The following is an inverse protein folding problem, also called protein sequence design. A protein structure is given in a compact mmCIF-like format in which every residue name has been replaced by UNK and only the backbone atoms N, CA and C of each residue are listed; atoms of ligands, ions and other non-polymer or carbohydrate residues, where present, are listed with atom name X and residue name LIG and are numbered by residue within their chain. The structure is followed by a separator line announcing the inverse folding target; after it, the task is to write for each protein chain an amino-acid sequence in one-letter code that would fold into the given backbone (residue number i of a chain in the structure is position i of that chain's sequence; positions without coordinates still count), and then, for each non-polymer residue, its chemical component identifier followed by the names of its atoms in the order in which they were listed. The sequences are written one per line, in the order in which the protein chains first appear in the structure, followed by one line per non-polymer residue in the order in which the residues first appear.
data_IF_584006186890
#
_entry.id   IF_584006186890
#
_cell.length_a   1.000
_cell.length_b   1.000
_cell.length_c   1.000
_cell.angle_alpha   90.00
_cell.angle_beta   90.00
_cell.angle_gamma   90.00
#
_symmetry.space_group_name_H-M   'P 1'
#
loop_
_entity.id
_entity.type
_entity.pdbx_description
1 polymer ?
#
# COMPACT_ATOMS: atom_id res chain seq x y z
N UNK A 1 0.87 11.23 -9.12
CA UNK A 1 -0.23 10.58 -10.05
C UNK A 1 -1.49 10.60 -9.18
N UNK A 2 -2.34 10.18 -9.79
CA UNK A 2 -3.96 10.16 -9.67
C UNK A 2 -4.01 8.60 -9.21
N UNK A 3 -4.25 8.78 -7.84
CA UNK A 3 -4.54 6.72 -7.08
C UNK A 3 -5.90 6.30 -7.54
N UNK A 4 -7.03 7.48 -6.99
CA UNK A 4 -8.56 6.79 -6.73
C UNK A 4 -8.74 8.08 -7.61
N UNK A 5 -10.11 8.05 -8.67
CA UNK A 5 -10.72 8.81 -9.39
C UNK A 5 -11.82 9.01 -8.18
N UNK A 6 -12.48 8.13 -8.38
CA UNK A 6 -13.71 8.52 -7.25
C UNK A 6 -13.73 9.50 -6.05
N UNK A 7 -13.02 9.36 -5.60
CA UNK A 7 -12.52 10.47 -3.93
C UNK A 7 -10.99 11.41 -4.61
N UNK A 8 -10.98 11.22 -5.60
CA UNK A 8 -9.86 12.35 -6.35
C UNK A 8 -8.67 12.46 -5.32
N UNK A 9 -7.61 11.33 -4.78
CA UNK A 9 -6.95 10.97 -4.33
C UNK A 9 -5.50 10.94 -5.42
N UNK A 10 -4.53 11.54 -5.00
CA UNK A 10 -3.11 11.50 -5.52
C UNK A 10 -2.34 10.92 -4.72
N UNK A 11 -1.19 10.31 -5.29
CA UNK A 11 0.31 9.75 -4.79
C UNK A 11 0.97 10.82 -3.46
N UNK A 12 0.37 11.96 -3.61
CA UNK A 12 0.77 13.18 -3.01
C UNK A 12 0.24 13.42 -1.77
N UNK A 13 -0.96 12.96 -1.72
CA UNK A 13 -2.27 13.07 -0.89
C UNK A 13 -2.11 11.84 0.39
N UNK A 14 -1.14 10.47 -0.20
CA UNK A 14 -1.02 9.58 0.08
C UNK A 14 0.64 9.44 0.94
N UNK A 15 1.93 9.91 0.36
CA UNK A 15 2.69 10.71 1.03
C UNK A 15 2.23 11.28 2.25
N UNK A 16 1.41 12.32 2.09
CA UNK A 16 1.03 13.05 3.43
C UNK A 16 0.29 12.21 4.40
N UNK A 17 0.00 11.55 3.87
CA UNK A 17 -1.18 10.91 5.34
C UNK A 17 -0.20 9.67 5.67
N UNK A 18 0.96 9.05 5.07
CA UNK A 18 1.65 8.33 5.76
C UNK A 18 2.70 8.84 6.67
N UNK A 19 3.15 9.95 6.25
CA UNK A 19 3.89 10.78 7.79
C UNK A 19 3.19 10.65 8.28
N UNK A 20 1.87 11.32 8.34
CA UNK A 20 1.33 11.98 9.21
C UNK A 20 0.99 10.24 10.53
N UNK A 21 0.25 9.40 9.66
CA UNK A 21 0.14 7.69 10.13
C UNK A 21 1.45 7.10 11.01
N UNK A 22 2.73 7.53 10.21
CA UNK A 22 3.51 6.76 10.91
C UNK A 22 4.35 7.12 12.01
N UNK A 23 4.26 8.49 11.77
CA UNK A 23 5.01 9.25 12.83
C UNK A 23 4.49 9.38 14.54
N UNK A 24 2.91 8.57 14.03
CA UNK A 24 2.70 8.15 15.70
C UNK A 24 3.08 7.29 16.33
N UNK A 25 3.26 7.15 17.64
CA UNK A 25 3.69 5.94 18.47
C UNK A 25 3.21 4.65 17.76
N UNK A 26 2.38 4.72 18.17
CA UNK A 26 1.34 3.26 17.73
C UNK A 26 1.14 3.06 16.47
N UNK A 27 1.38 3.51 15.58
CA UNK A 27 1.01 3.90 13.97
C UNK A 27 0.63 2.36 13.72
N UNK A 28 -0.84 2.37 13.47
CA UNK A 28 -1.14 0.98 12.51
C UNK A 28 -0.44 0.89 11.42
N UNK A 29 -0.75 -0.86 10.40
CA UNK A 29 -0.88 -0.88 9.70
C UNK A 29 -1.05 0.04 8.83
N UNK A 30 -0.44 0.94 7.34
CA UNK A 30 -1.34 2.00 6.52
C UNK A 30 -1.81 1.30 5.48
N UNK A 31 -3.31 0.50 5.62
CA UNK A 31 -3.77 -0.02 4.63
C UNK A 31 -4.47 0.86 4.18
N UNK A 32 -5.11 0.98 2.41
CA UNK A 32 -5.61 1.87 1.94
C UNK A 32 -6.90 2.38 2.54
N UNK A 33 -7.78 1.27 3.26
CA UNK A 33 -8.58 1.76 4.08
C UNK A 33 -8.77 3.09 5.35
N UNK A 34 -7.38 2.49 6.63
CA UNK A 34 -6.56 3.31 7.02
C UNK A 34 -6.12 4.88 6.79
N UNK A 35 -5.92 4.44 5.53
CA UNK A 35 -5.16 6.00 4.66
C UNK A 35 -6.03 6.79 4.28
N UNK A 36 -7.38 6.39 3.78
CA UNK A 36 -8.14 7.47 2.85
C UNK A 36 -9.03 7.67 4.35
N UNK A 37 -9.42 7.24 5.42
CA UNK A 37 -9.71 7.35 6.32
C UNK A 37 -9.32 8.39 7.48
N UNK A 38 -8.15 8.12 7.03
CA UNK A 38 -7.58 9.78 7.57
C UNK A 38 -7.13 10.53 7.04
N UNK A 39 -7.61 11.06 5.64
CA UNK A 39 -8.02 11.80 5.00
C UNK A 39 -9.47 12.45 4.73
N UNK A 40 -10.48 11.45 6.09
CA UNK A 40 -11.80 12.16 5.99
C UNK A 40 -12.20 11.14 4.63
N UNK A 41 -11.80 10.65 3.72
CA UNK A 41 -12.65 9.91 2.32
C UNK A 41 -12.74 8.29 2.64
N UNK A 42 -13.75 8.20 2.18
CA UNK A 42 -14.55 6.68 2.14
C UNK A 42 -14.34 5.90 0.76
N UNK A 43 -14.05 5.18 1.15
CA UNK A 43 -13.51 3.90 -0.18
C UNK A 43 -14.73 3.78 -1.46
N UNK A 44 -15.34 4.06 -1.93
CA UNK A 44 -16.50 4.05 -2.90
C UNK A 44 -16.66 2.93 -3.81
N UNK A 45 -15.70 2.65 -4.81
CA UNK A 45 -15.90 1.37 -5.60
C UNK A 45 -14.84 0.16 -5.62
N UNK A 46 -13.63 0.74 -4.78
CA UNK A 46 -12.67 0.03 -4.41
C UNK A 46 -11.41 -0.69 -5.66
N UNK A 47 -11.75 -0.05 -6.71
CA UNK A 47 -11.01 -0.67 -7.78
C UNK A 47 -9.72 -0.21 -7.81
N UNK A 48 -9.36 0.91 -7.05
CA UNK A 48 -7.95 1.44 -6.75
C UNK A 48 -7.04 0.40 -6.07
N UNK A 49 -7.66 -0.13 -4.92
CA UNK A 49 -6.82 -1.09 -4.25
C UNK A 49 -5.94 -1.81 -4.07
N UNK A 50 -5.73 -2.01 -5.25
CA UNK A 50 -4.55 -2.80 -5.90
C UNK A 50 -3.48 -1.97 -5.60
N UNK A 51 -3.61 -0.84 -6.63
CA UNK A 51 -2.75 0.25 -7.04
C UNK A 51 -2.43 0.95 -5.71
N UNK A 52 -3.63 1.30 -5.28
CA UNK A 52 -3.25 1.85 -3.48
C UNK A 52 -2.42 1.33 -3.22
N UNK A 53 -2.29 -0.08 -2.44
CA UNK A 53 -1.67 -0.86 -2.07
C UNK A 53 0.05 -0.51 -2.21
N UNK A 54 0.44 -1.02 -3.62
CA UNK A 54 1.80 -0.39 -4.26
C UNK A 54 2.14 0.63 -3.85
N UNK A 55 1.14 1.64 -4.28
CA UNK A 55 2.02 2.90 -4.02
C UNK A 55 2.27 3.14 -2.65
N UNK A 56 1.71 3.06 -1.50
CA UNK A 56 1.98 3.27 -0.45
C UNK A 56 2.89 2.77 0.24
N UNK A 57 3.01 1.30 -0.69
CA UNK A 57 4.48 0.12 0.27
C UNK A 57 6.09 1.03 -0.43
N UNK A 58 5.50 1.42 -1.73
CA UNK A 58 6.66 2.32 -2.60
C UNK A 58 7.07 3.33 -2.05
N UNK A 59 6.49 4.51 -1.06
CA UNK A 59 6.10 5.40 -0.71
C UNK A 59 6.77 5.35 0.78
N UNK A 60 6.30 4.69 1.94
CA UNK A 60 6.90 3.70 2.66
C UNK A 60 8.30 3.44 2.62
N UNK A 61 8.77 2.74 1.65
CA UNK A 61 10.18 2.53 1.28
C UNK A 61 10.95 3.77 1.00
N UNK A 62 10.34 4.54 0.10
CA UNK A 62 11.35 6.04 -0.17
C UNK A 62 11.21 6.56 1.39
N UNK A 63 10.16 6.55 1.82
CA UNK A 63 10.37 7.77 3.16
C UNK A 63 11.23 6.93 4.11
N UNK A 64 11.39 5.86 4.29
CA UNK A 64 12.28 4.75 5.30
C UNK A 64 13.69 5.31 4.46
N UNK A 65 14.29 5.12 3.32
CA UNK A 65 15.71 5.35 2.97
C UNK A 65 15.92 6.73 2.99
N UNK A 66 15.26 7.72 3.03
CA UNK A 66 15.40 8.90 2.95
C UNK A 66 15.52 9.79 4.45
N UNK A 67 15.11 8.41 5.61
CA UNK A 67 15.55 9.17 6.92
C UNK A 67 13.70 9.75 7.58
N UNK A 68 12.90 9.70 6.66
CA UNK A 68 11.92 10.85 6.97
C UNK A 68 11.04 9.52 8.40
N UNK A 69 11.04 8.56 7.55
CA UNK A 69 9.84 7.30 9.35
C UNK A 69 11.49 6.64 9.63
N UNK A 70 10.96 6.18 11.40
CA UNK A 70 12.21 5.57 11.85
C UNK A 70 12.13 3.97 11.06
N UNK A 71 13.16 3.54 11.36
CA UNK A 71 13.15 2.05 10.27
C UNK A 71 12.27 1.06 10.75
N UNK A 72 12.13 1.10 11.70
CA UNK A 72 10.92 -0.11 12.11
C UNK A 72 9.44 0.11 11.84
N UNK A 73 9.31 1.56 12.02
CA UNK A 73 7.75 2.21 11.69
C UNK A 73 6.78 1.13 10.67
N UNK A 74 7.37 0.69 9.94
CA UNK A 74 6.97 -0.50 8.95
C UNK A 74 7.25 -1.70 9.46
N UNK A 75 8.40 -2.84 10.02
CA UNK A 75 8.71 -3.75 9.71
C UNK A 75 7.57 -5.06 10.10
N UNK A 76 6.76 -4.97 10.24
CA UNK A 76 5.45 -5.68 10.83
C UNK A 76 4.49 -5.93 9.09
N UNK A 77 4.68 -4.45 8.64
CA UNK A 77 4.00 -4.47 7.21
C UNK A 77 4.50 -4.73 6.05
N UNK A 78 6.15 -4.76 5.99
CA UNK A 78 6.93 -5.45 5.13
C UNK A 78 7.13 -6.74 5.32
N UNK A 79 6.93 -7.38 6.27
CA UNK A 79 7.33 -8.54 6.47
C UNK A 79 5.89 -9.56 5.93
N UNK A 80 4.67 -8.75 6.06
CA UNK A 80 3.32 -9.23 5.41
C UNK A 80 3.05 -8.99 3.83
N UNK A 81 3.99 -7.79 3.18
CA UNK A 81 3.65 -7.86 2.06
C UNK A 81 5.00 -8.28 1.20
N UNK A 82 6.11 -8.93 1.95
CA UNK A 82 6.96 -10.05 1.07
C UNK A 82 5.96 -11.47 1.31
N UNK A 83 5.25 -11.95 2.40
CA UNK A 83 4.39 -13.25 1.89
C UNK A 83 3.25 -13.72 0.81
N UNK A 84 2.49 -11.89 0.72
CA UNK A 84 1.66 -11.37 -0.33
C UNK A 84 2.26 -11.60 -1.61
N UNK A 85 3.58 -11.19 -1.98
CA UNK A 85 4.00 -11.27 -3.03
C UNK A 85 4.40 -12.46 -3.44
N UNK A 86 5.07 -13.18 -2.83
CA UNK A 86 5.53 -14.50 -3.06
C UNK A 86 4.57 -15.14 -3.53
N UNK A 87 2.72 -14.86 -2.53
CA UNK A 87 1.67 -16.07 -2.95
C UNK A 87 1.35 -15.53 -4.10
N UNK A 88 1.08 -14.38 -4.48
CA UNK A 88 0.93 -13.89 -5.98
C UNK A 88 1.63 -14.39 -6.99
N UNK A 89 3.03 -14.36 -6.82
CA UNK A 89 3.96 -15.09 -7.95
C UNK A 89 3.72 -16.67 -7.97
N UNK A 90 3.44 -17.08 -6.92
CA UNK A 90 2.97 -18.84 -7.27
C UNK A 90 1.88 -18.83 -8.02
N UNK A 91 0.71 -18.06 -7.48
CA UNK A 91 -0.76 -17.99 -8.10
C UNK A 91 -0.69 -17.80 -9.66
N UNK A 92 0.14 -16.44 -10.31
CA UNK A 92 0.25 -16.26 -11.68
C UNK A 92 1.03 -17.73 -12.13
N UNK A 93 1.84 -17.78 -11.40
CA UNK A 93 3.14 -19.28 -12.26
C UNK A 93 1.26 -20.42 -12.72
N UNK A 94 0.98 -20.76 -11.57
CA UNK A 94 0.07 -22.01 -11.48
C UNK A 94 -1.20 -21.34 -12.89
N UNK A 95 -1.35 -20.14 -13.16
CA UNK A 95 -2.35 -19.89 -13.90
C UNK A 95 -1.45 -20.09 -15.39
N UNK A 96 -0.81 -19.44 -15.66
CA UNK A 96 0.47 -19.70 -16.97
C UNK A 96 0.36 -21.14 -17.01
N UNK A 97 0.51 -21.98 -16.15
CA UNK A 97 0.93 -23.31 -16.03
C UNK A 97 -0.67 -23.99 -16.87
N UNK A 98 -2.02 -23.68 -16.64
CA UNK A 98 -3.10 -23.90 -17.24
C UNK A 98 -3.58 -23.85 -18.15
N UNK A 99 -3.54 -22.12 -18.79
CA UNK A 99 -3.13 -21.20 -19.57
C UNK A 99 -2.28 -22.18 -20.85
N UNK A 100 -1.03 -22.78 -20.46
CA UNK A 100 -0.09 -23.45 -21.49
C UNK A 100 -0.58 -25.13 -21.91
N UNK A 101 -1.46 -25.71 -21.01
CA UNK A 101 -2.03 -26.67 -21.01
C UNK A 101 -3.07 -27.03 -21.91
N UNK A 102 -4.12 -26.06 -22.16
CA UNK A 102 -5.18 -25.87 -23.03
C UNK A 102 -4.41 -25.42 -24.65
#
# INVERSE_FOLDING_TARGET
MIICSCTVISDRDIEKALIEILSQPNAPIPTPGVVYRHMSKTMACCSCAPLAVSTIYAIVERLEREGKLAADACAITKSKLIRLDQRRAARNRRRSQLIAAE
#
